data_IF_008288022573
#
_entry.id   IF_008288022573
#
_cell.length_a   1.000
_cell.length_b   1.000
_cell.length_c   1.000
_cell.angle_alpha   90.00
_cell.angle_beta   90.00
_cell.angle_gamma   90.00
#
_symmetry.space_group_name_H-M   'P 1'
#
loop_
_entity.id
_entity.type
_entity.pdbx_description
1 polymer ?
#
# COMPACT_ATOMS: atom_id res chain seq x y z
N UNK A 1 29.63 24.88 32.94
CA UNK A 1 29.01 24.28 31.84
C UNK A 1 28.11 23.16 32.00
N UNK A 2 27.92 22.32 33.00
CA UNK A 2 27.45 21.27 33.07
C UNK A 2 26.00 20.91 33.30
N UNK A 3 25.51 22.36 33.82
CA UNK A 3 24.10 22.20 33.99
C UNK A 3 23.23 22.19 32.45
N UNK A 4 23.64 22.84 31.48
CA UNK A 4 23.59 23.22 30.03
C UNK A 4 23.34 21.73 29.25
N UNK A 5 24.77 21.43 29.72
CA UNK A 5 24.96 20.10 28.96
C UNK A 5 23.71 18.99 29.27
N UNK A 6 23.47 18.80 30.80
CA UNK A 6 22.34 17.81 30.97
C UNK A 6 21.11 18.97 30.90
N UNK A 7 21.08 19.90 30.49
CA UNK A 7 19.41 20.42 30.14
C UNK A 7 19.23 20.71 28.60
N UNK A 8 20.58 20.52 27.94
CA UNK A 8 20.56 20.06 25.98
C UNK A 8 20.15 18.57 25.98
N UNK A 9 20.93 17.79 26.50
CA UNK A 9 20.57 16.18 26.67
C UNK A 9 19.31 15.66 27.05
N UNK A 10 18.65 16.24 27.96
CA UNK A 10 17.45 15.90 28.01
C UNK A 10 16.40 16.55 26.82
N UNK A 11 16.58 17.63 26.51
CA UNK A 11 15.74 18.09 25.29
C UNK A 11 16.24 17.28 24.02
N UNK A 12 17.32 16.79 23.65
CA UNK A 12 17.19 15.99 22.01
C UNK A 12 16.64 14.92 22.12
N UNK A 13 16.24 14.51 23.12
CA UNK A 13 15.28 13.00 22.93
C UNK A 13 13.60 13.59 23.12
N UNK A 14 13.43 14.84 24.19
CA UNK A 14 11.76 14.93 23.74
C UNK A 14 11.75 15.96 22.50
N UNK A 15 12.46 16.45 21.67
CA UNK A 15 12.43 16.86 20.55
C UNK A 15 12.23 16.09 19.67
N UNK A 16 13.16 15.02 19.00
CA UNK A 16 12.77 14.23 18.51
C UNK A 16 11.18 13.33 18.98
N UNK A 17 10.95 12.99 19.99
CA UNK A 17 9.60 12.80 20.21
C UNK A 17 8.74 13.71 19.80
N UNK A 18 8.51 14.50 20.06
CA UNK A 18 7.69 15.48 19.58
C UNK A 18 7.77 15.69 17.93
N UNK A 19 8.83 15.80 17.42
CA UNK A 19 9.17 15.51 16.07
C UNK A 19 8.30 14.42 14.99
N UNK A 20 8.43 13.36 15.59
CA UNK A 20 7.85 11.70 15.42
C UNK A 20 6.81 11.91 15.25
N UNK A 21 5.58 12.31 16.75
CA UNK A 21 4.26 12.55 16.95
C UNK A 21 3.96 13.41 15.79
N UNK A 22 4.69 14.09 15.50
CA UNK A 22 4.18 15.42 14.37
C UNK A 22 4.22 14.84 12.70
N UNK A 23 5.26 13.85 12.76
CA UNK A 23 4.67 12.87 11.29
C UNK A 23 4.03 12.00 11.71
N UNK A 24 4.06 11.82 12.44
CA UNK A 24 2.51 10.39 12.62
C UNK A 24 1.91 10.76 12.63
N UNK A 25 1.10 12.14 12.84
CA UNK A 25 -0.41 12.50 12.71
C UNK A 25 -0.31 13.43 11.18
N UNK A 26 0.91 13.60 10.33
CA UNK A 26 0.72 13.68 9.09
C UNK A 26 0.59 12.59 8.02
N UNK A 27 0.92 11.57 8.79
CA UNK A 27 0.75 9.43 8.38
C UNK A 27 -0.65 9.87 7.99
N UNK A 28 -1.11 10.00 9.39
CA UNK A 28 -2.89 9.80 9.81
C UNK A 28 -3.46 10.69 9.13
N UNK A 29 -3.47 12.01 8.53
CA UNK A 29 -4.22 12.69 8.13
C UNK A 29 -4.46 12.05 6.27
N UNK A 30 -2.74 11.45 6.06
CA UNK A 30 -3.02 11.24 4.57
C UNK A 30 -3.54 10.20 4.44
N UNK A 31 -3.82 9.36 5.18
CA UNK A 31 -4.44 7.72 4.88
C UNK A 31 -5.75 8.21 5.44
N UNK A 32 -6.29 9.36 6.84
CA UNK A 32 -7.88 9.87 6.22
C UNK A 32 -8.19 10.32 5.37
N UNK A 33 -7.66 11.21 3.86
CA UNK A 33 -7.84 12.00 3.14
C UNK A 33 -7.83 10.54 1.76
N UNK A 34 -7.11 9.61 1.93
CA UNK A 34 -7.38 8.49 1.30
C UNK A 34 -8.61 7.41 1.47
N UNK A 35 -8.88 7.86 3.38
CA UNK A 35 -9.84 6.58 3.11
C UNK A 35 -11.58 7.15 2.86
N UNK A 36 -11.17 8.86 2.86
CA UNK A 36 -12.22 9.65 2.66
C UNK A 36 -12.39 9.28 1.12
N UNK A 37 -11.52 9.26 0.04
CA UNK A 37 -11.41 9.28 -1.23
C UNK A 37 -11.63 7.70 -1.23
N UNK A 38 -11.40 6.94 -0.73
CA UNK A 38 -12.43 5.66 -1.05
C UNK A 38 -14.28 5.91 -0.95
N UNK A 39 -14.26 5.94 0.31
CA UNK A 39 -15.70 6.57 0.61
C UNK A 39 -16.36 7.59 -0.83
N UNK A 40 -15.71 8.10 -1.06
CA UNK A 40 -16.13 9.11 -2.40
C UNK A 40 -15.95 8.53 -3.74
N UNK A 41 -15.55 7.59 -3.96
CA UNK A 41 -15.12 6.63 -5.29
C UNK A 41 -16.77 5.76 -4.77
N UNK A 42 -16.35 5.37 -3.69
CA UNK A 42 -17.62 3.95 -3.73
C UNK A 42 -18.97 4.70 -3.54
N UNK A 43 -19.50 5.91 -3.25
CA UNK A 43 -20.98 6.43 -3.04
C UNK A 43 -20.86 6.75 -4.82
N UNK A 44 -19.79 7.31 -5.48
CA UNK A 44 -20.32 7.62 -6.94
C UNK A 44 -19.54 6.22 -7.67
N UNK A 45 -19.43 5.02 -7.55
CA UNK A 45 -19.52 4.03 -8.08
C UNK A 45 -20.62 2.77 -7.79
N UNK A 46 -21.81 3.00 -6.99
CA UNK A 46 -22.91 2.14 -6.51
C UNK A 46 -22.30 1.20 -5.24
N UNK A 47 -21.59 1.45 -4.52
CA UNK A 47 -21.02 0.92 -3.21
C UNK A 47 -19.88 0.11 -3.23
N UNK A 48 -19.44 0.05 -4.66
CA UNK A 48 -17.83 -0.70 -4.57
C UNK A 48 -16.77 0.13 -4.74
N UNK A 49 -15.69 -1.11 -3.80
CA UNK A 49 -14.19 0.12 -3.75
C UNK A 49 -13.82 -0.45 -5.45
N UNK A 50 -12.64 0.14 -5.73
CA UNK A 50 -11.93 0.56 -7.11
C UNK A 50 -11.12 -0.60 -7.24
N UNK A 51 -10.94 -0.99 -8.21
CA UNK A 51 -10.04 -2.33 -8.49
C UNK A 51 -9.10 -2.65 -7.72
N UNK A 52 -7.97 -3.41 -7.22
CA UNK A 52 -6.98 -3.36 -6.41
C UNK A 52 -6.33 -3.07 -8.24
N UNK A 53 -6.00 -3.42 -8.98
CA UNK A 53 -5.66 -3.17 -10.25
C UNK A 53 -6.31 -3.76 -11.30
N UNK A 54 -6.09 -3.20 -12.70
CA UNK A 54 -6.78 -3.76 -13.72
C UNK A 54 -5.88 -4.73 -14.48
N UNK A 55 -5.58 -5.87 -14.95
CA UNK A 55 -5.09 -6.75 -15.60
C UNK A 55 -6.16 -7.26 -16.87
N UNK A 56 -5.65 -7.71 -18.33
CA UNK A 56 -6.21 -8.49 -18.65
C UNK A 56 -6.42 -9.71 -19.54
N UNK A 57 -5.11 -10.33 -18.65
CA UNK A 57 -5.33 -12.12 -18.84
C UNK A 57 -5.79 -13.01 -17.84
N UNK A 58 -6.50 -12.54 -17.04
CA UNK A 58 -7.10 -13.01 -15.79
C UNK A 58 -5.87 -13.88 -14.39
N UNK A 59 -4.57 -13.37 -14.95
CA UNK A 59 -3.88 -13.96 -14.51
C UNK A 59 -3.32 -12.92 -13.04
N UNK A 60 -3.16 -11.92 -13.72
CA UNK A 60 -3.30 -10.52 -12.87
C UNK A 60 -1.89 -9.86 -13.43
N UNK A 61 -0.76 -10.15 -14.23
CA UNK A 61 0.12 -9.61 -14.44
C UNK A 61 0.27 -8.73 -15.74
N UNK A 62 -0.16 -8.57 -16.41
CA UNK A 62 -0.74 -8.16 -17.72
C UNK A 62 -1.94 -7.31 -18.25
N UNK A 63 -1.65 -6.40 -18.84
CA UNK A 63 -2.43 -5.48 -19.28
C UNK A 63 -2.52 -4.10 -19.22
N UNK A 64 -3.37 -3.07 -18.55
CA UNK A 64 -3.70 -1.56 -18.66
C UNK A 64 -2.57 -1.59 -17.07
N UNK A 65 -3.24 -1.93 -16.21
CA UNK A 65 -1.99 -2.29 -15.04
C UNK A 65 -2.69 -0.90 -13.88
N UNK A 66 -3.53 0.18 -14.28
CA UNK A 66 -4.06 0.81 -13.58
C UNK A 66 -4.64 0.07 -11.83
N UNK A 67 -4.13 0.76 -11.06
CA UNK A 67 -4.45 0.90 -9.75
C UNK A 67 -5.58 1.26 -8.95
N UNK A 68 -5.68 0.73 -8.00
CA UNK A 68 -6.98 1.55 -6.89
C UNK A 68 -6.39 3.21 -6.22
N UNK A 69 -5.55 3.73 -6.45
CA UNK A 69 -5.15 4.83 -6.16
C UNK A 69 -4.76 5.79 -6.86
N UNK A 70 -4.92 5.45 -8.50
CA UNK A 70 -5.10 6.36 -9.69
C UNK A 70 -6.72 6.56 -9.90
N UNK A 71 -7.61 5.80 -9.28
CA UNK A 71 -8.62 6.07 -9.48
C UNK A 71 -9.80 6.91 -8.19
N UNK A 72 -8.99 7.27 -6.90
CA UNK A 72 -9.22 7.97 -5.96
C UNK A 72 -8.73 9.54 -6.38
N UNK A 73 -8.00 9.93 -7.60
CA UNK A 73 -7.05 11.09 -7.28
C UNK A 73 -8.37 12.37 -7.00
N UNK A 74 -9.34 12.11 -8.24
CA UNK A 74 -10.44 13.52 -8.26
C UNK A 74 -11.12 13.89 -6.93
N UNK A 75 -11.16 12.78 -6.14
CA UNK A 75 -11.67 12.85 -4.66
C UNK A 75 -10.87 13.44 -3.59
N UNK A 76 -9.24 13.38 -3.68
CA UNK A 76 -8.10 13.99 -3.09
C UNK A 76 -8.08 15.19 -3.67
N UNK A 77 -8.91 15.75 -4.68
CA UNK A 77 -8.08 17.49 -5.27
C UNK A 77 -7.12 17.42 -6.10
N UNK A 78 -6.63 15.69 -6.54
CA UNK A 78 -5.47 15.65 -8.08
C UNK A 78 -5.66 15.63 -9.26
N UNK A 79 -7.02 16.48 -9.37
CA UNK A 79 -7.70 16.58 -11.02
C UNK A 79 -6.47 16.96 -12.02
N UNK A 80 -5.75 17.85 -11.52
CA UNK A 80 -4.42 18.04 -12.71
C UNK A 80 -3.92 16.74 -12.98
N UNK A 81 -3.56 15.84 -12.40
CA UNK A 81 -3.05 14.86 -12.82
C UNK A 81 -3.90 13.73 -13.14
N UNK A 82 -5.24 13.27 -12.56
CA UNK A 82 -6.09 12.73 -13.42
C UNK A 82 -6.36 12.76 -14.61
N UNK A 83 -6.64 13.93 -15.24
CA UNK A 83 -7.14 14.13 -16.66
C UNK A 83 -5.73 14.16 -18.11
N UNK A 84 -4.84 14.18 -17.39
CA UNK A 84 -3.52 13.36 -18.20
C UNK A 84 -3.75 11.96 -18.02
N UNK A 85 -4.37 11.19 -17.13
CA UNK A 85 -4.28 9.75 -17.68
C UNK A 85 -5.65 9.48 -18.79
N UNK A 86 -5.15 8.20 -19.24
CA UNK A 86 -5.95 7.84 -20.51
C UNK A 86 -5.84 6.02 -19.81
N UNK A 87 -6.87 5.39 -19.19
CA UNK A 87 -7.28 4.28 -18.53
C UNK A 87 -7.56 3.24 -19.62
N UNK A 88 -7.48 4.12 -21.06
CA UNK A 88 -7.49 2.58 -21.95
C UNK A 88 -6.17 2.02 -22.60
N UNK A 89 -5.05 2.96 -21.96
CA UNK A 89 -3.96 2.41 -22.64
C UNK A 89 -3.36 2.14 -21.36
N UNK A 90 -2.13 1.28 -21.59
CA UNK A 90 -1.12 0.70 -20.23
C UNK A 90 -0.56 2.05 -19.78
N UNK A 91 -0.28 2.13 -18.64
CA UNK A 91 0.58 2.90 -17.76
C UNK A 91 1.79 2.81 -18.40
N UNK A 92 2.58 2.05 -19.02
CA UNK A 92 3.78 2.27 -20.03
C UNK A 92 4.21 3.19 -20.83
N UNK A 93 2.83 3.36 -21.59
CA UNK A 93 2.22 4.12 -22.86
C UNK A 93 2.13 5.81 -22.56
N UNK A 94 2.26 6.10 -21.27
CA UNK A 94 1.87 7.41 -20.81
C UNK A 94 3.47 8.37 -20.46
N UNK A 95 3.39 9.16 -20.71
CA UNK A 95 4.55 10.42 -20.39
C UNK A 95 5.05 10.58 -18.91
N UNK A 96 7.12 10.80 -18.85
CA UNK A 96 7.19 10.55 -17.13
C UNK A 96 6.53 11.53 -16.66
N UNK A 97 5.70 12.67 -16.85
CA UNK A 97 5.36 13.58 -16.28
C UNK A 97 4.26 12.96 -15.63
N UNK A 98 3.29 12.00 -15.90
CA UNK A 98 2.14 11.50 -15.27
C UNK A 98 2.83 9.93 -14.22
N UNK A 99 4.04 9.55 -14.97
CA UNK A 99 4.60 8.28 -14.05
C UNK A 99 5.31 8.30 -13.19
N UNK A 100 6.26 9.56 -12.85
CA UNK A 100 6.98 10.32 -12.24
C UNK A 100 6.26 11.48 -11.25
N UNK A 101 5.14 11.58 -11.46
CA UNK A 101 4.44 12.65 -10.24
C UNK A 101 4.44 11.89 -9.06
N UNK A 102 4.43 12.73 -8.43
CA UNK A 102 5.06 12.32 -6.11
C UNK A 102 3.36 13.17 -6.18
N UNK A 103 2.53 12.56 -5.21
CA UNK A 103 1.36 12.68 -4.66
C UNK A 103 1.72 12.66 -3.25
N UNK A 104 1.95 13.93 -2.34
CA UNK A 104 1.97 14.27 -0.86
C UNK A 104 1.16 13.74 -0.31
N UNK A 105 -0.38 13.20 -1.06
CA UNK A 105 -1.56 12.50 0.15
C UNK A 105 -0.33 11.16 0.37
N UNK A 106 0.30 10.65 -0.66
CA UNK A 106 0.65 9.24 -0.70
C UNK A 106 2.48 8.96 -0.12
N UNK A 107 2.62 9.85 0.39
CA UNK A 107 3.46 9.86 1.30
C UNK A 107 3.97 10.05 3.04
N UNK A 108 4.54 9.22 2.66
CA UNK A 108 4.60 9.28 5.24
C UNK A 108 5.87 10.41 5.24
N UNK A 109 5.35 11.24 6.09
CA UNK A 109 6.87 12.69 6.34
C UNK A 109 7.92 11.42 7.53
N UNK A 110 7.73 10.26 7.57
CA UNK A 110 8.27 9.37 8.51
C UNK A 110 9.34 8.83 7.36
N UNK A 111 8.95 8.12 6.47
CA UNK A 111 9.63 7.62 5.40
C UNK A 111 9.90 8.39 4.27
N UNK A 112 10.89 9.07 4.03
CA UNK A 112 11.46 9.82 2.47
C UNK A 112 12.77 8.69 2.18
N UNK A 113 12.15 8.14 1.43
CA UNK A 113 13.45 7.03 0.71
C UNK A 113 14.89 8.13 0.34
N UNK A 114 15.51 8.61 1.35
CA UNK A 114 16.84 9.60 1.17
C UNK A 114 16.13 10.96 0.33
N UNK A 115 15.02 11.18 0.72
CA UNK A 115 14.57 12.30 -0.44
C UNK A 115 13.99 12.48 -1.72
N UNK A 116 14.66 11.23 -1.98
CA UNK A 116 13.59 11.23 -3.38
C UNK A 116 12.29 10.63 -3.30
N UNK A 117 11.77 11.42 -4.15
CA UNK A 117 9.91 11.12 -4.47
C UNK A 117 9.71 9.97 -5.53
N UNK A 118 10.88 9.89 -6.43
CA UNK A 118 10.72 8.31 -7.60
C UNK A 118 11.74 7.88 -7.01
N UNK A 119 11.75 6.76 -7.80
CA UNK A 119 12.38 5.77 -8.35
C UNK A 119 12.29 5.11 -9.49
N UNK A 120 13.28 4.32 -9.87
CA UNK A 120 13.34 2.89 -11.27
C UNK A 120 13.38 2.00 -10.84
N UNK A 121 12.35 1.37 -11.43
CA UNK A 121 11.93 -0.40 -11.13
C UNK A 121 12.29 -1.36 -11.98
N UNK A 122 12.98 -2.03 -11.28
CA UNK A 122 13.51 -3.22 -12.24
C UNK A 122 12.65 -4.27 -13.16
N UNK A 123 13.38 -4.91 -13.91
CA UNK A 123 12.78 -5.61 -15.47
C UNK A 123 12.82 -7.11 -14.74
N UNK A 124 11.48 -7.66 -14.75
CA UNK A 124 10.80 -8.74 -14.58
C UNK A 124 12.50 -10.06 -14.16
N UNK A 125 12.67 -9.83 -15.86
CA UNK A 125 13.93 -11.10 -16.09
C UNK A 125 15.50 -10.22 -15.51
N UNK A 126 15.28 -10.29 -14.01
CA UNK A 126 16.90 -10.26 -13.37
C UNK A 126 16.42 -9.64 -11.69
N UNK A 127 15.40 -9.66 -11.27
CA UNK A 127 15.19 -9.03 -9.92
C UNK A 127 15.54 -10.46 -8.75
N UNK A 128 16.19 -10.12 -7.72
CA UNK A 128 15.64 -10.98 -6.98
C UNK A 128 14.99 -10.53 -5.75
N UNK A 129 14.28 -11.04 -5.17
CA UNK A 129 13.24 -10.40 -4.33
C UNK A 129 13.51 -9.50 -2.78
N UNK A 130 15.08 -9.96 -2.90
CA UNK A 130 15.33 -9.16 -1.78
C UNK A 130 15.93 -7.74 -2.71
N UNK A 131 15.91 -7.60 -3.45
CA UNK A 131 16.41 -5.66 -4.53
C UNK A 131 16.26 -5.84 -6.09
N UNK A 132 14.44 -5.72 -5.83
CA UNK A 132 13.92 -5.60 -7.17
C UNK A 132 13.92 -3.98 -7.52
N UNK A 133 14.69 -3.10 -7.22
CA UNK A 133 15.47 -1.90 -7.63
C UNK A 133 16.65 -1.67 -8.45
N UNK A 134 17.17 -2.56 -8.51
CA UNK A 134 18.29 -2.53 -8.88
C UNK A 134 19.01 -2.30 -10.50
N UNK A 135 17.80 -1.96 -11.18
CA UNK A 135 18.10 -1.27 -12.74
C UNK A 135 17.93 -0.13 -12.71
N UNK A 136 19.15 1.00 -13.08
CA UNK A 136 18.92 2.17 -13.08
C UNK A 136 18.85 2.93 -14.55
N UNK A 137 17.86 1.76 -15.39
CA UNK A 137 17.79 2.04 -17.04
C UNK A 137 16.25 1.43 -17.05
N UNK A 138 15.74 2.53 -16.77
CA UNK A 138 13.85 2.43 -16.85
C UNK A 138 13.33 3.42 -16.57
N UNK A 139 12.11 3.41 -16.98
CA UNK A 139 10.99 4.70 -16.16
C UNK A 139 11.18 4.84 -14.69
N UNK A 140 10.85 6.58 -14.57
CA UNK A 140 10.35 6.55 -13.31
C UNK A 140 8.86 6.73 -12.90
N UNK A 141 9.38 6.16 -11.78
CA UNK A 141 7.63 6.30 -11.00
C UNK A 141 7.57 7.02 -9.73
N UNK A 142 6.62 7.81 -9.91
CA UNK A 142 6.41 8.21 -8.58
C UNK A 142 6.09 7.07 -7.11
N UNK A 143 6.68 7.63 -6.25
CA UNK A 143 6.82 6.69 -4.72
C UNK A 143 5.11 6.80 -4.33
N UNK A 144 4.92 5.96 -3.46
CA UNK A 144 3.89 5.52 -2.50
C UNK A 144 4.21 5.19 -0.64
N UNK A 145 3.81 5.41 0.05
CA UNK A 145 3.80 4.92 1.33
C UNK A 145 2.36 3.87 2.03
N UNK A 146 1.50 3.85 0.88
CA UNK A 146 0.79 3.16 1.49
C UNK A 146 -0.14 2.52 0.05
N UNK A 147 -0.16 1.28 0.73
CA UNK A 147 -0.44 0.48 -0.31
C UNK A 147 -1.95 -0.66 0.04
N UNK A 148 -2.54 -0.98 -1.13
CA UNK A 148 -4.05 -1.56 -0.75
C UNK A 148 -3.81 -3.02 0.09
N UNK A 149 -5.04 -3.35 0.48
CA UNK A 149 -4.72 -5.00 1.51
C UNK A 149 -5.43 -5.76 0.47
N UNK A 150 -4.32 -7.00 -0.07
CA UNK A 150 -4.62 -7.80 -0.93
C UNK A 150 -5.58 -9.15 -0.12
N UNK A 151 -5.03 -9.21 0.75
CA UNK A 151 -5.22 -10.14 1.95
C UNK A 151 -4.35 -11.08 2.66
N UNK A 152 -4.95 -12.03 3.71
CA UNK A 152 -3.59 -12.84 4.51
C UNK A 152 -3.10 -13.92 4.32
N UNK A 153 -3.59 -14.48 3.11
CA UNK A 153 -3.00 -15.47 2.15
C UNK A 153 -1.96 -14.89 1.46
N UNK A 154 -0.96 -15.37 1.02
CA UNK A 154 0.37 -15.49 0.55
C UNK A 154 -0.47 -15.29 -1.54
N UNK A 155 0.38 -13.74 -1.98
CA UNK A 155 0.00 -13.91 -3.46
C UNK A 155 0.76 -14.50 -4.21
N UNK A 156 0.48 -15.52 -5.21
CA UNK A 156 1.10 -16.02 -6.09
C UNK A 156 1.26 -15.48 -6.92
N UNK A 157 2.91 -15.49 -7.66
CA UNK A 157 3.54 -14.89 -8.50
C UNK A 157 4.23 -15.63 -9.94
N UNK A 158 3.71 -17.08 -9.73
CA UNK A 158 4.04 -18.18 -10.99
C UNK A 158 2.86 -18.77 -11.58
N UNK A 159 2.58 -18.14 -12.57
CA UNK A 159 1.44 -18.80 -13.85
C UNK A 159 2.53 -19.61 -14.88
N UNK A 160 2.53 -21.42 -13.72
CA UNK A 160 2.76 -22.32 -14.63
C UNK A 160 4.00 -23.34 -14.32
N UNK A 161 4.07 -23.39 -13.37
CA UNK A 161 5.52 -23.89 -12.79
C UNK A 161 5.26 -25.51 -12.54
N UNK A 162 4.26 -26.29 -12.31
CA UNK A 162 3.89 -27.68 -12.16
C UNK A 162 4.91 -27.97 -10.28
N UNK A 163 4.97 -27.25 -9.65
CA UNK A 163 4.76 -27.26 -8.31
C UNK A 163 3.93 -26.98 -7.73
N UNK A 164 3.89 -27.36 -6.77
CA UNK A 164 2.49 -27.56 -5.42
C UNK A 164 2.37 -25.68 -5.57
N UNK A 165 1.36 -25.60 -6.16
CA UNK A 165 1.50 -23.72 -5.68
C UNK A 165 0.52 -23.72 -4.59
N UNK A 166 1.02 -22.63 -3.11
CA UNK A 166 0.77 -22.01 -1.59
C UNK A 166 0.35 -20.69 -1.96
N UNK A 167 -1.19 -20.04 -2.19
CA UNK A 167 -1.18 -19.15 -2.13
C UNK A 167 -2.46 -19.04 -3.02
N UNK A 168 -2.85 -17.32 -3.24
CA UNK A 168 -3.97 -17.64 -3.77
C UNK A 168 -3.65 -16.80 -5.33
N UNK A 169 -4.12 -17.05 -6.07
CA UNK A 169 -4.05 -16.08 -7.54
C UNK A 169 -4.45 -15.09 -7.75
N UNK A 170 -4.03 -13.66 -7.64
CA UNK A 170 -4.12 -12.33 -7.58
C UNK A 170 -5.50 -12.04 -8.26
N UNK A 171 -6.32 -12.69 -8.84
CA UNK A 171 -7.74 -12.33 -8.88
C UNK A 171 -8.70 -12.77 -8.13
N UNK A 172 -8.24 -13.53 -6.94
CA UNK A 172 -9.19 -14.51 -5.79
C UNK A 172 -8.49 -13.70 -4.33
N UNK A 173 -7.74 -12.93 -4.39
CA UNK A 173 -7.38 -12.34 -2.66
C UNK A 173 -8.43 -12.68 -2.08
N UNK A 174 -8.24 -12.60 -0.78
CA UNK A 174 -9.40 -12.25 0.19
C UNK A 174 -9.55 -11.14 0.77
N UNK A 175 -8.69 -10.11 1.02
CA UNK A 175 -8.57 -8.39 1.08
C UNK A 175 -9.71 -8.25 0.34
N UNK A 176 -9.52 -6.56 0.28
CA UNK A 176 -10.44 -5.86 -0.01
C UNK A 176 -9.95 -5.30 -1.84
N UNK A 177 -8.49 -5.59 -2.12
CA UNK A 177 -7.82 -5.47 -3.50
C UNK A 177 -7.17 -6.28 -3.60
N UNK A 178 -7.26 -6.87 -5.00
CA UNK A 178 -7.16 -7.97 -5.56
C UNK A 178 -7.50 -7.58 -7.31
N UNK A 179 -6.64 -8.24 -8.12
CA UNK A 179 -6.87 -8.35 -9.86
C UNK A 179 -8.42 -7.96 -10.04
N UNK A 180 -8.74 -7.11 -10.71
CA UNK A 180 -10.16 -6.78 -11.63
C UNK A 180 -10.81 -6.68 -10.38
N UNK A 181 -10.59 -6.67 -8.87
CA UNK A 181 -11.48 -6.34 -7.86
C UNK A 181 -12.69 -5.48 -7.62
N UNK A 182 -13.71 -5.89 -7.21
CA UNK A 182 -15.54 -5.19 -7.85
C UNK A 182 -15.78 -5.41 -5.96
N UNK A 183 -15.31 -5.26 -5.25
CA UNK A 183 -15.50 -5.32 -3.87
C UNK A 183 -16.68 -4.30 -2.99
N UNK A 184 -18.14 -5.20 -3.09
CA UNK A 184 -19.43 -3.86 -2.32
C UNK A 184 -18.89 -3.80 -1.10
N UNK A 185 -19.48 -2.79 -0.65
CA UNK A 185 -19.21 -2.62 0.92
C UNK A 185 -20.05 -3.58 1.68
N UNK A 186 -21.02 -4.05 1.04
CA UNK A 186 -21.97 -5.36 1.55
C UNK A 186 -21.40 -6.96 1.68
N UNK A 187 -20.27 -7.00 0.54
CA UNK A 187 -19.36 -8.01 0.67
C UNK A 187 -18.34 -7.90 1.84
N UNK A 188 -18.15 -7.47 3.08
CA UNK A 188 -17.12 -7.00 3.56
C UNK A 188 -18.12 -7.82 4.77
N UNK A 189 -18.09 -8.95 4.97
CA UNK A 189 -19.06 -9.86 6.23
C UNK A 189 -18.09 -9.59 7.32
N UNK A 190 -17.13 -9.49 7.77
CA UNK A 190 -16.16 -9.33 8.77
C UNK A 190 -16.21 -7.85 9.26
N UNK A 191 -16.85 -7.19 8.72
CA UNK A 191 -17.37 -5.84 9.29
C UNK A 191 -16.20 -4.68 8.75
N UNK A 192 -17.00 -3.47 7.97
CA UNK A 192 -16.40 -2.28 7.17
C UNK A 192 -15.25 -2.19 8.35
N UNK A 193 -15.29 -1.66 10.19
CA UNK A 193 -14.83 -1.36 10.64
C UNK A 193 -13.37 -2.22 11.26
N UNK A 194 -13.74 -3.58 11.00
CA UNK A 194 -12.61 -4.63 10.85
C UNK A 194 -11.86 -5.29 9.83
N UNK A 195 -12.06 -4.63 8.83
CA UNK A 195 -11.21 -4.94 8.03
C UNK A 195 -10.32 -4.21 7.25
N UNK A 196 -9.02 -3.67 7.10
CA UNK A 196 -7.82 -3.06 6.46
C UNK A 196 -8.40 -2.99 5.45
N UNK A 197 -8.16 -1.68 4.60
CA UNK A 197 -8.46 -1.21 3.34
C UNK A 197 -6.80 -0.98 2.78
N UNK A 198 -6.39 -0.51 3.56
CA UNK A 198 -4.37 0.61 3.13
C UNK A 198 -4.17 0.12 4.24
N UNK A 199 -2.50 0.18 3.74
CA UNK A 199 -1.73 -0.18 4.65
C UNK A 199 -0.39 0.59 4.61
N UNK A 200 0.60 0.74 5.56
CA UNK A 200 2.32 1.76 4.99
C UNK A 200 2.75 0.55 4.80
N UNK A 201 3.58 1.03 3.82
CA UNK A 201 4.84 0.31 3.39
C UNK A 201 5.94 1.05 3.57
N UNK A 202 6.86 0.67 3.06
CA UNK A 202 8.21 0.67 3.55
C UNK A 202 9.06 1.15 2.65
N UNK A 203 9.57 2.65 1.72
CA UNK A 203 10.77 2.73 0.68
C UNK A 203 11.35 1.87 0.36
N UNK A 204 12.28 1.20 1.46
CA UNK A 204 13.50 0.24 1.37
C UNK A 204 13.12 -1.03 1.35
N UNK A 205 11.94 -1.96 1.65
CA UNK A 205 12.03 -3.11 1.59
C UNK A 205 11.26 -2.95 0.00
N UNK A 206 10.53 -1.95 -0.31
CA UNK A 206 9.35 -2.36 -1.20
C UNK A 206 9.37 -1.19 -2.27
N UNK A 207 9.64 -0.58 -2.88
CA UNK A 207 9.48 0.59 -3.79
C UNK A 207 8.09 0.47 -3.82
N UNK A 208 7.10 0.86 -3.34
CA UNK A 208 5.48 0.87 -3.99
C UNK A 208 4.86 1.82 -4.51
N UNK A 209 3.85 2.12 -6.00
CA UNK A 209 3.99 3.41 -6.48
C UNK A 209 2.32 3.33 -6.80
N UNK A 210 1.64 4.50 -6.77
CA UNK A 210 0.20 4.95 -6.30
C UNK A 210 -0.32 4.97 -7.71
N UNK A 211 0.49 4.62 -8.96
CA UNK A 211 -0.12 4.48 -10.38
C UNK A 211 -1.30 3.56 -10.57
N UNK A 212 -0.33 2.08 -10.28
CA UNK A 212 -0.58 1.05 -10.75
C UNK A 212 0.31 -0.18 -10.87
N UNK A 213 -0.15 -1.31 -11.18
CA UNK A 213 0.71 -2.56 -11.63
C UNK A 213 1.08 -2.28 -12.72
N UNK A 214 2.82 -2.28 -12.99
CA UNK A 214 3.30 -2.13 -13.97
C UNK A 214 4.03 -3.20 -14.96
N UNK A 215 3.13 -3.66 -16.23
CA UNK A 215 3.20 -4.87 -16.97
C UNK A 215 5.36 -5.02 -17.15
N UNK A 216 5.47 -6.30 -17.20
CA UNK A 216 6.80 -6.98 -17.33
C UNK A 216 7.78 -6.17 -15.84
N UNK A 217 7.75 -5.45 -15.26
CA UNK A 217 8.55 -5.02 -13.92
C UNK A 217 8.32 -6.07 -12.87
N UNK A 218 9.19 -5.95 -12.34
CA UNK A 218 9.26 -6.93 -11.05
C UNK A 218 8.88 -6.65 -9.74
N UNK A 219 7.93 -7.82 -9.45
CA UNK A 219 7.31 -7.97 -8.32
C UNK A 219 6.21 -6.18 -8.41
N UNK A 220 5.40 -6.45 -9.87
CA UNK A 220 4.63 -5.63 -10.30
C UNK A 220 3.59 -5.30 -9.13
N UNK A 221 2.80 -6.99 -9.08
CA UNK A 221 1.39 -6.79 -7.81
C UNK A 221 1.72 -5.94 -6.43
N UNK A 222 2.84 -6.67 -5.80
CA UNK A 222 3.32 -6.15 -4.94
C UNK A 222 3.04 -4.91 -4.35
N UNK A 223 3.74 -3.99 -5.51
CA UNK A 223 3.98 -2.68 -5.97
C UNK A 223 2.75 -1.83 -5.24
N UNK A 224 1.63 -2.22 -5.45
CA UNK A 224 0.16 -1.68 -5.53
C UNK A 224 -0.71 -2.03 -3.84
N UNK A 225 -0.49 -3.39 -3.93
CA UNK A 225 -1.09 -3.94 -3.13
C UNK A 225 -0.26 -5.14 -1.33
N UNK A 226 -0.41 -5.01 -0.31
CA UNK A 226 0.35 -5.73 0.62
C UNK A 226 -0.44 -6.79 0.40
N UNK A 227 0.15 -8.00 1.33
CA UNK A 227 -0.38 -9.32 2.07
C UNK A 227 -0.34 -9.51 3.35
N UNK A 228 -1.28 -9.18 4.19
CA UNK A 228 -1.23 -10.14 5.55
C UNK A 228 -0.74 -11.56 6.13
N UNK A 229 0.19 -11.88 5.17
CA UNK A 229 0.45 -13.25 5.51
C UNK A 229 1.90 -12.82 6.58
N UNK A 230 2.33 -12.13 6.99
CA UNK A 230 3.44 -11.57 8.10
C UNK A 230 3.01 -10.83 8.89
N UNK A 231 3.53 -10.56 9.99
CA UNK A 231 3.03 -9.68 11.19
C UNK A 231 3.66 -8.64 10.60
N UNK A 232 3.10 -7.23 10.55
CA UNK A 232 3.72 -5.76 10.02
C UNK A 232 4.92 -6.05 10.60
N UNK A 233 6.78 -5.26 10.32
CA UNK A 233 6.98 -4.61 10.48
C UNK A 233 8.31 -5.95 11.24
N UNK A 234 8.06 -7.17 10.58
CA UNK A 234 8.51 -8.46 10.37
C UNK A 234 10.16 -8.02 10.62
N UNK A 235 10.79 -9.16 11.34
CA UNK A 235 12.70 -8.73 11.04
C UNK A 235 13.39 -8.98 9.55
N UNK A 236 12.82 -10.11 9.20
CA UNK A 236 13.12 -10.31 7.43
C UNK A 236 12.04 -10.38 6.43
N UNK A 237 11.40 -9.26 6.71
CA UNK A 237 10.10 -8.73 5.74
C UNK A 237 10.13 -9.40 4.10
N UNK A 238 8.82 -10.12 3.46
CA UNK A 238 9.25 -10.06 2.10
C UNK A 238 8.48 -8.60 1.51
N UNK A 239 8.80 -9.04 0.00
CA UNK A 239 8.29 -7.54 -0.34
C UNK A 239 7.20 -6.91 -0.78
N UNK A 240 5.92 -8.13 -0.39
CA UNK A 240 4.77 -7.73 -0.53
C UNK A 240 4.42 -7.63 1.38
N UNK A 241 4.94 -7.27 2.11
CA UNK A 241 4.73 -7.14 3.33
C UNK A 241 4.31 -6.28 3.71
N UNK A 242 3.42 -5.90 4.97
CA UNK A 242 3.25 -4.41 5.68
C UNK A 242 4.43 -3.84 6.45
N UNK A 243 4.79 -3.05 6.60
CA UNK A 243 5.69 -2.03 6.83
C UNK A 243 5.74 -0.68 7.39
N UNK A 244 6.14 -0.18 8.69
CA UNK A 244 6.05 1.67 9.33
C UNK A 244 7.19 1.99 9.63
N UNK A 245 7.83 2.81 9.26
CA UNK A 245 8.93 3.82 10.22
C UNK A 245 8.32 4.34 11.62
N UNK A 246 7.11 4.23 11.91
CA UNK A 246 6.43 4.75 13.23
C UNK A 246 7.22 3.84 14.34
N UNK A 247 7.60 4.51 15.29
CA UNK A 247 7.52 3.72 16.67
C UNK A 247 6.55 3.35 17.21
N UNK A 248 6.53 1.33 17.33
CA UNK A 248 5.47 0.95 18.52
C UNK A 248 4.57 0.51 17.04
N UNK A 249 4.08 0.06 15.90
CA UNK A 249 3.22 0.34 15.23
C UNK A 249 3.15 0.80 13.72
N UNK A 250 1.73 0.60 13.31
CA UNK A 250 1.43 1.11 11.68
C UNK A 250 -0.39 1.29 11.84
N UNK A 251 -0.02 2.55 11.16
CA UNK A 251 -1.24 3.39 10.62
C UNK A 251 -2.13 2.59 9.29
N UNK A 252 -2.96 2.37 9.69
CA UNK A 252 -4.14 1.33 8.82
C UNK A 252 -5.47 2.54 8.51
N UNK A 253 -5.90 2.33 7.49
CA UNK A 253 -7.63 2.61 6.87
C UNK A 253 -8.28 1.39 6.71
N UNK A 254 -9.13 1.54 7.90
CA UNK A 254 -10.28 0.26 7.48
C UNK A 254 -11.55 0.91 6.55
N UNK A 255 -11.95 -0.28 5.75
CA UNK A 255 -13.07 -0.22 5.03
C UNK A 255 -14.27 0.73 5.03
N UNK A 256 -14.25 1.11 6.53
CA UNK A 256 -15.58 2.29 6.64
C UNK A 256 -14.66 3.42 6.70
N UNK A 257 -13.37 3.97 6.40
CA UNK A 257 -12.72 5.07 6.31
C UNK A 257 -12.06 5.33 7.79
N UNK A 258 -12.54 4.63 8.84
CA UNK A 258 -11.18 5.29 10.13
C UNK A 258 -10.23 4.29 10.08
N UNK A 259 -9.15 5.94 10.63
CA UNK A 259 -7.76 5.47 10.31
C UNK A 259 -7.90 5.42 12.13
N UNK A 260 -7.18 4.09 12.69
CA UNK A 260 -6.37 3.63 13.44
C UNK A 260 -5.17 3.28 13.27
N UNK A 261 -4.19 3.07 14.71
CA UNK A 261 -2.87 2.43 14.87
C UNK A 261 -2.85 1.45 15.45
N UNK A 262 -2.50 0.10 14.83
CA UNK A 262 -2.34 -1.44 15.22
C UNK A 262 -0.99 -1.19 16.00
N UNK A 263 -0.97 -1.57 17.24
CA UNK A 263 0.32 -1.28 18.00
C UNK A 263 1.42 -2.66 17.00
N UNK A 264 2.55 -2.85 16.94
CA UNK A 264 3.54 -3.88 17.16
C UNK A 264 3.20 -5.09 17.89
N UNK A 265 2.89 -5.21 18.93
CA UNK A 265 2.58 -6.36 19.94
C UNK A 265 1.29 -7.01 20.10
N UNK A 266 0.90 -6.58 18.85
CA UNK A 266 -0.46 -7.08 17.97
C UNK A 266 -0.35 -8.75 18.06
N UNK A 267 -1.15 -9.84 18.01
CA UNK A 267 -0.93 -11.01 17.73
C UNK A 267 -0.82 -11.12 16.17
N UNK A 268 -0.36 -11.93 15.74
CA UNK A 268 -0.85 -12.68 14.01
C UNK A 268 -1.42 -13.03 13.57
N UNK A 269 -2.05 -13.78 14.25
CA UNK A 269 -3.15 -13.99 13.70
C UNK A 269 -4.63 -13.06 14.34
N UNK A 270 -4.52 -12.30 15.14
CA UNK A 270 -5.34 -10.83 14.96
C UNK A 270 -5.20 -9.71 13.52
N UNK A 271 -3.47 -9.82 13.23
CA UNK A 271 -3.32 -8.93 12.00
C UNK A 271 -4.06 -9.72 10.41
N UNK A 272 -3.61 -10.79 10.48
CA UNK A 272 -4.29 -11.62 9.29
C UNK A 272 -6.02 -11.79 9.27
N UNK A 273 -6.81 -11.59 10.41
CA UNK A 273 -7.97 -11.77 10.55
C UNK A 273 -8.53 -10.10 10.50
N UNK A 274 -7.64 -9.16 10.50
CA UNK A 274 -8.09 -7.56 10.01
C UNK A 274 -7.53 -7.83 8.47
N UNK A 275 -6.62 -8.71 7.85
CA UNK A 275 -6.89 -8.52 6.62
C UNK A 275 -7.78 -9.17 5.28
N UNK A 276 -8.52 -10.01 5.61
CA UNK A 276 -9.35 -10.61 5.45
C UNK A 276 -10.89 -9.79 5.33
N UNK A 277 -11.79 -9.77 4.16
CA UNK A 277 -13.21 -9.63 3.99
C UNK A 277 -14.21 -10.43 4.71
N UNK A 278 -13.85 -11.28 4.31
CA UNK A 278 -14.61 -12.90 4.40
C UNK A 278 -14.43 -13.86 5.31
N UNK A 279 -13.16 -13.79 6.20
CA UNK A 279 -12.98 -15.07 6.36
C UNK A 279 -13.41 -15.25 7.84
N UNK A 280 -14.40 -14.59 8.47
CA UNK A 280 -15.80 -14.85 9.30
C UNK A 280 -14.57 -15.22 10.73
N UNK A 281 -13.60 -14.68 10.95
CA UNK A 281 -12.69 -14.80 12.24
C UNK A 281 -13.53 -13.29 13.42
N UNK A 282 -13.07 -13.93 14.31
CA UNK A 282 -14.25 -13.03 15.47
C UNK A 282 -12.60 -12.11 16.41
N UNK A 283 -12.77 -10.85 15.45
CA UNK A 283 -11.51 -10.28 16.15
C UNK A 283 -12.15 -9.18 17.16
N UNK A 284 -11.92 -8.87 18.40
CA UNK A 284 -11.66 -8.08 19.49
C UNK A 284 -11.64 -7.08 19.26
N UNK A 285 -11.99 -6.24 20.59
CA UNK A 285 -11.93 -4.74 20.45
C UNK A 285 -11.15 -3.77 21.00
N UNK A 286 -10.24 -4.72 21.00
CA UNK A 286 -8.76 -3.97 21.33
C UNK A 286 -7.64 -4.39 20.83
N UNK A 287 -7.76 -3.35 19.71
CA UNK A 287 -6.22 -3.68 18.92
C UNK A 287 -5.59 -1.62 18.28
#
# INVERSE_FOLDING_TARGET
>A
MAIIGILVGLLLPAVQQARESARRLACSNNMKQIGLGLHNFAHANREYLPKGWVSEDGHGDEGLGWGWSSRILPFMEENDVYDQITFTTSIGSHSSSVKATAIDTFLCASDLRDGSLTFAIGEETGCDDESPDTSAAGDTYGYSNYVGVFGAEHMEHDHGGGGGHTGLEPDDGDGVFFANSRVPFRHITDGLSKTIAVGERDSRIAGSVWIGMIEGKCEAMSRVVGVGEHMFNEADPHFEDFYSQHPNGMNVVFADGHVAFLQGSLEESIFQALCTRKGGEVVGSGF
#
